data_IF_277062097424
#
_entry.id   IF_277062097424
#
_cell.length_a   1.000
_cell.length_b   1.000
_cell.length_c   1.000
_cell.angle_alpha   90.00
_cell.angle_beta   90.00
_cell.angle_gamma   90.00
#
_symmetry.space_group_name_H-M   'P 1'
#
loop_
_entity.id
_entity.type
_entity.pdbx_description
1 polymer ?
#
# COMPACT_ATOMS: atom_id res chain seq x y z
N UNK A 1 13.23 -6.86 15.94
CA UNK A 1 13.33 -5.13 15.28
C UNK A 1 12.21 -3.89 16.11
N UNK A 2 10.93 -4.94 16.03
CA UNK A 2 10.52 -3.59 16.48
C UNK A 2 10.00 -2.96 17.65
N UNK A 3 10.44 -4.04 18.91
CA UNK A 3 10.87 -3.44 19.88
C UNK A 3 12.01 -2.14 19.58
N UNK A 4 13.19 -2.50 19.45
CA UNK A 4 13.79 -1.16 19.37
C UNK A 4 13.83 -0.15 18.35
N UNK A 5 13.03 -0.55 17.44
CA UNK A 5 12.25 0.63 16.67
C UNK A 5 11.27 1.38 17.60
N UNK A 6 10.43 0.74 18.30
CA UNK A 6 9.39 1.34 19.05
C UNK A 6 10.44 2.09 20.37
N UNK A 7 11.03 1.66 20.94
CA UNK A 7 11.76 2.35 22.00
C UNK A 7 12.70 3.48 21.26
N UNK A 8 13.05 3.29 19.79
CA UNK A 8 13.68 4.75 19.37
C UNK A 8 12.96 5.52 18.85
N UNK A 9 11.24 5.09 18.38
CA UNK A 9 10.54 5.73 18.10
C UNK A 9 9.92 6.63 19.61
N UNK A 10 9.91 5.81 20.84
CA UNK A 10 9.34 6.64 22.07
C UNK A 10 10.08 7.50 22.35
N UNK A 11 11.99 7.64 22.43
CA UNK A 11 12.76 8.35 22.83
C UNK A 11 12.86 9.50 21.83
N UNK A 12 12.08 9.40 20.55
CA UNK A 12 12.60 10.32 19.81
C UNK A 12 11.11 11.23 19.35
N UNK A 13 10.21 10.12 20.27
CA UNK A 13 8.86 11.30 20.24
C UNK A 13 8.44 11.75 21.83
N UNK A 14 10.12 11.49 22.53
CA UNK A 14 9.90 12.03 24.39
C UNK A 14 10.69 13.00 23.84
N UNK A 15 11.48 13.39 23.03
CA UNK A 15 12.70 14.28 22.77
C UNK A 15 11.86 15.37 22.06
N UNK A 16 11.18 14.96 20.87
CA UNK A 16 10.26 15.94 19.77
C UNK A 16 9.03 16.79 20.87
N UNK A 17 8.48 16.21 21.86
CA UNK A 17 7.74 16.60 22.78
C UNK A 17 8.30 17.43 23.56
N UNK A 18 9.25 16.58 24.29
CA UNK A 18 10.24 17.84 25.24
C UNK A 18 10.63 18.62 25.24
N UNK A 19 11.09 18.86 23.73
CA UNK A 19 11.61 20.42 23.69
C UNK A 19 10.31 21.92 23.15
N UNK A 20 9.20 20.88 23.17
CA UNK A 20 7.66 22.00 22.80
C UNK A 20 7.46 21.82 24.48
N UNK A 21 7.74 21.33 25.06
CA UNK A 21 6.80 21.29 26.80
C UNK A 21 7.36 22.02 27.94
N UNK A 22 8.14 22.54 27.35
CA UNK A 22 9.21 23.72 28.37
C UNK A 22 7.79 24.68 29.06
N UNK A 23 6.95 24.02 30.41
CA UNK A 23 6.16 25.04 30.99
C UNK A 23 5.14 24.11 31.46
N UNK A 24 4.90 22.87 31.28
CA UNK A 24 4.07 21.92 32.20
C UNK A 24 4.23 20.75 32.74
N UNK A 25 4.32 20.62 34.13
CA UNK A 25 4.70 19.20 34.86
C UNK A 25 4.29 18.33 34.13
N UNK A 26 5.11 17.57 33.45
CA UNK A 26 5.66 16.20 33.41
C UNK A 26 4.56 15.49 33.85
N UNK A 27 3.27 14.92 33.24
CA UNK A 27 2.66 13.38 33.41
C UNK A 27 3.81 12.79 32.71
N UNK A 28 4.77 11.92 33.17
CA UNK A 28 5.67 10.80 32.84
C UNK A 28 5.40 10.27 32.05
N UNK A 29 5.91 9.61 30.66
CA UNK A 29 5.93 8.67 29.76
C UNK A 29 5.48 7.03 30.23
N UNK A 30 5.53 6.67 31.35
CA UNK A 30 5.21 5.20 31.88
C UNK A 30 4.47 4.61 32.77
N UNK A 31 3.84 4.30 31.92
CA UNK A 31 2.95 3.03 32.95
C UNK A 31 3.80 2.29 33.62
N UNK A 32 3.64 1.51 34.11
CA UNK A 32 4.50 0.59 34.79
C UNK A 32 4.49 -1.03 34.68
N UNK A 33 4.10 -0.99 33.17
CA UNK A 33 4.09 -2.17 32.25
C UNK A 33 4.43 -2.01 31.01
N UNK A 34 5.29 -0.85 30.72
CA UNK A 34 5.88 -0.57 29.51
C UNK A 34 4.91 -0.48 28.04
N UNK A 35 3.61 0.13 28.37
CA UNK A 35 2.47 0.06 27.54
C UNK A 35 2.16 1.61 27.13
N UNK A 36 3.64 2.35 26.17
CA UNK A 36 3.09 3.51 25.69
C UNK A 36 3.08 3.66 24.12
N UNK A 37 1.96 4.04 23.32
CA UNK A 37 1.11 4.54 23.83
C UNK A 37 -0.26 3.49 24.29
N UNK A 38 -0.90 4.13 25.02
CA UNK A 38 -2.26 3.29 25.83
C UNK A 38 -3.82 3.97 24.98
N UNK A 39 -3.57 5.33 24.66
CA UNK A 39 -4.67 6.35 24.16
C UNK A 39 -4.62 7.00 22.95
N UNK A 40 -5.15 7.62 22.63
CA UNK A 40 -4.92 8.24 21.19
C UNK A 40 -4.35 9.58 21.48
N UNK A 41 -4.91 10.31 22.56
CA UNK A 41 -4.70 11.62 23.27
C UNK A 41 -3.15 11.53 23.64
N UNK A 42 -2.43 10.37 24.11
CA UNK A 42 -0.95 9.95 24.37
C UNK A 42 0.01 10.22 23.05
N UNK A 43 -0.66 9.75 22.13
CA UNK A 43 -0.01 9.55 20.40
C UNK A 43 0.15 11.33 20.13
N UNK A 44 -1.50 11.96 20.78
CA UNK A 44 -1.28 13.04 19.77
C UNK A 44 -1.83 14.08 20.91
N UNK A 45 -0.39 14.53 21.83
CA UNK A 45 -0.85 15.55 23.22
C UNK A 45 -1.38 16.84 22.85
N UNK A 46 -1.40 17.16 21.70
CA UNK A 46 -1.61 18.73 21.19
C UNK A 46 -2.25 19.03 19.65
N UNK A 47 -3.16 17.21 19.83
CA UNK A 47 -4.28 17.17 18.47
C UNK A 47 -3.38 16.47 17.31
N UNK A 48 -3.77 15.94 16.21
CA UNK A 48 -3.13 15.13 15.56
C UNK A 48 -2.28 16.31 14.28
N UNK A 49 -2.93 17.19 13.84
CA UNK A 49 -2.68 18.08 13.07
C UNK A 49 -1.12 18.75 13.67
N UNK A 50 -1.21 19.15 14.54
CA UNK A 50 0.01 20.24 15.38
C UNK A 50 0.54 18.85 15.49
N UNK A 51 0.73 17.48 15.61
CA UNK A 51 2.00 16.61 16.47
C UNK A 51 2.18 16.39 14.60
N UNK A 52 1.41 15.82 13.93
CA UNK A 52 1.89 16.07 12.38
C UNK A 52 2.82 16.86 11.65
N UNK A 53 2.71 18.09 11.91
CA UNK A 53 3.12 18.93 11.51
C UNK A 53 4.38 19.22 12.26
N UNK A 54 4.60 18.65 13.53
CA UNK A 54 5.97 19.03 14.17
C UNK A 54 6.81 17.86 13.44
N UNK A 55 6.23 16.88 13.54
CA UNK A 55 7.09 15.72 12.94
C UNK A 55 7.51 15.97 11.54
N UNK A 56 6.78 16.25 10.20
CA UNK A 56 6.85 17.14 9.32
C UNK A 56 8.33 18.27 9.30
N UNK A 57 8.35 19.12 10.30
CA UNK A 57 9.35 19.76 10.23
C UNK A 57 10.36 19.35 10.67
N UNK A 58 10.51 18.38 11.78
CA UNK A 58 11.75 17.62 12.21
C UNK A 58 12.46 16.62 10.95
N UNK A 59 11.46 16.29 10.00
CA UNK A 59 11.92 14.93 8.30
C UNK A 59 12.54 16.41 7.59
N UNK A 60 11.89 17.58 8.09
CA UNK A 60 12.40 18.95 6.74
C UNK A 60 13.96 19.33 7.49
N UNK A 61 14.12 18.99 8.87
CA UNK A 61 15.16 19.59 9.45
C UNK A 61 16.47 18.02 9.34
N UNK A 62 16.29 17.33 8.40
CA UNK A 62 17.13 16.29 8.18
C UNK A 62 16.76 15.27 9.79
N UNK A 63 16.08 14.95 10.64
CA UNK A 63 15.83 14.59 11.65
C UNK A 63 14.71 13.21 11.27
N UNK A 64 15.72 12.14 11.79
CA UNK A 64 15.20 10.81 11.32
C UNK A 64 13.65 10.20 11.85
N UNK A 65 12.49 10.87 11.76
CA UNK A 65 11.17 10.65 12.18
C UNK A 65 10.33 9.97 11.40
N UNK A 66 11.54 9.00 10.12
CA UNK A 66 10.01 8.46 9.35
C UNK A 66 9.35 7.32 10.05
N UNK A 67 10.07 6.08 10.79
CA UNK A 67 9.73 5.13 11.34
C UNK A 67 8.48 5.97 12.52
N UNK A 68 8.52 6.88 13.21
CA UNK A 68 7.63 7.36 13.77
C UNK A 68 6.32 7.52 13.21
N UNK A 69 6.59 8.47 12.28
CA UNK A 69 5.39 8.51 11.13
C UNK A 69 4.41 7.60 10.68
N UNK A 70 5.33 6.75 10.14
CA UNK A 70 5.03 5.22 9.87
C UNK A 70 4.17 4.49 11.28
N UNK A 71 4.84 4.74 12.24
CA UNK A 71 3.96 4.08 13.25
C UNK A 71 2.78 4.16 13.33
N UNK A 72 3.02 5.95 13.92
CA UNK A 72 1.74 6.44 14.36
C UNK A 72 0.55 6.23 13.09
N UNK A 73 0.85 6.18 11.76
CA UNK A 73 0.15 6.13 10.76
C UNK A 73 -0.65 4.66 10.98
N UNK A 74 0.36 3.80 11.02
CA UNK A 74 0.21 2.34 11.58
C UNK A 74 -0.92 2.00 12.59
N UNK A 75 -0.68 2.78 13.09
CA UNK A 75 -1.52 2.44 14.40
C UNK A 75 -2.68 3.79 15.01
N UNK A 76 -2.87 4.46 14.30
CA UNK A 76 -3.85 5.89 14.06
C UNK A 76 -4.02 5.85 13.29
N UNK A 77 -4.01 5.82 11.90
CA UNK A 77 -4.72 5.65 10.81
C UNK A 77 -5.62 7.40 10.35
N UNK A 78 -6.95 6.75 11.39
CA UNK A 78 -8.09 7.65 11.28
C UNK A 78 -7.80 9.41 11.71
N UNK A 79 -6.61 9.59 12.34
CA UNK A 79 -6.23 10.21 13.17
C UNK A 79 -5.09 11.16 12.72
N UNK A 80 -4.14 10.30 12.05
CA UNK A 80 -2.53 10.72 11.22
C UNK A 80 -2.79 11.13 10.23
N UNK A 81 -3.21 10.43 9.58
CA UNK A 81 -3.71 10.50 7.97
C UNK A 81 -4.23 11.73 7.31
N UNK A 82 -5.58 11.80 7.98
CA UNK A 82 -6.42 13.55 7.64
C UNK A 82 -5.49 14.65 7.97
N UNK A 83 -4.45 14.28 9.40
CA UNK A 83 -3.33 15.30 9.74
C UNK A 83 -2.58 15.72 8.74
N UNK A 84 -2.16 14.77 7.96
CA UNK A 84 -0.93 14.70 7.05
C UNK A 84 -1.22 15.35 5.49
N UNK A 85 -2.62 15.16 5.16
CA UNK A 85 -3.13 15.64 4.34
C UNK A 85 -3.56 17.32 4.19
N UNK A 86 -3.90 17.81 5.22
CA UNK A 86 -3.59 19.03 5.68
C UNK A 86 -2.73 19.92 4.50
N UNK A 87 -2.95 20.57 3.99
CA UNK A 87 -1.85 20.98 2.72
C UNK A 87 -0.77 21.54 2.85
N UNK A 88 -0.69 22.30 4.43
CA UNK A 88 1.00 22.81 4.34
C UNK A 88 2.14 21.41 4.64
N UNK A 89 1.12 20.68 5.18
CA UNK A 89 2.02 19.14 5.68
C UNK A 89 1.60 18.24 4.70
N UNK A 90 1.20 18.31 3.63
CA UNK A 90 1.04 17.04 2.96
C UNK A 90 1.72 18.13 1.48
N UNK A 91 2.10 18.66 1.34
CA UNK A 91 3.15 20.04 0.25
C UNK A 91 4.41 19.36 0.65
N UNK A 92 5.02 20.02 1.82
CA UNK A 92 5.60 19.20 2.98
C UNK A 92 6.56 18.28 2.69
N UNK A 93 5.91 17.32 2.80
CA UNK A 93 6.16 15.80 3.21
C UNK A 93 6.72 15.38 1.22
N UNK A 94 5.53 15.95 0.38
CA UNK A 94 5.75 15.69 -0.79
C UNK A 94 6.89 16.18 -1.24
N UNK A 95 7.33 17.53 -0.99
CA UNK A 95 8.54 18.13 -1.44
C UNK A 95 9.82 17.13 -0.66
N UNK A 96 9.75 16.93 0.48
CA UNK A 96 10.61 16.08 0.92
C UNK A 96 11.20 14.96 0.29
N UNK A 97 10.01 14.10 -0.34
CA UNK A 97 10.28 12.80 -1.07
C UNK A 97 10.85 13.32 -2.10
N UNK A 98 10.36 13.99 -2.80
CA UNK A 98 10.82 13.81 -4.22
C UNK A 98 12.00 15.00 -3.90
N UNK A 99 12.46 15.61 -3.20
CA UNK A 99 13.96 16.17 -2.90
C UNK A 99 14.88 14.91 -2.77
N UNK A 100 14.29 14.16 -1.80
CA UNK A 100 15.09 12.93 -1.31
C UNK A 100 15.36 11.66 -2.67
N UNK A 101 14.36 11.73 -3.46
CA UNK A 101 14.21 10.87 -4.85
C UNK A 101 15.28 11.25 -5.57
N UNK A 102 15.37 12.48 -5.83
CA UNK A 102 16.22 13.80 -6.41
C UNK A 102 17.58 13.17 -6.29
N UNK A 103 17.73 13.30 -4.91
CA UNK A 103 18.95 13.69 -4.05
C UNK A 103 19.61 11.97 -4.11
N UNK A 104 19.05 10.89 -4.46
CA UNK A 104 19.33 9.50 -4.77
C UNK A 104 19.65 9.66 -6.21
N UNK A 105 18.64 9.80 -6.98
CA UNK A 105 19.59 9.71 -8.49
C UNK A 105 20.26 10.33 -8.57
N UNK A 106 20.92 11.43 -8.09
CA UNK A 106 22.49 12.25 -8.25
C UNK A 106 23.14 12.02 -7.29
N UNK A 107 23.30 10.74 -6.38
CA UNK A 107 24.51 10.15 -5.78
C UNK A 107 24.35 9.44 -6.47
N UNK A 108 23.42 8.17 -7.70
CA UNK A 108 24.10 7.43 -8.32
C UNK A 108 24.77 7.51 -9.55
N UNK A 109 24.35 8.84 -10.02
CA UNK A 109 24.88 9.65 -11.32
C UNK A 109 26.27 9.77 -11.22
N UNK A 110 26.45 10.68 -9.98
CA UNK A 110 27.65 10.74 -9.28
C UNK A 110 28.43 9.67 -9.17
N UNK A 111 28.28 8.60 -8.19
CA UNK A 111 29.06 7.43 -8.34
C UNK A 111 29.39 6.68 -9.52
N UNK A 112 28.50 6.43 -10.91
CA UNK A 112 28.66 5.74 -11.70
C UNK A 112 29.86 6.79 -13.09
N UNK A 113 29.89 7.98 -12.77
CA UNK A 113 30.22 9.22 -13.26
C UNK A 113 32.39 8.56 -12.78
N UNK A 114 32.17 7.98 -11.54
CA UNK A 114 33.41 7.29 -11.00
C UNK A 114 34.14 6.29 -11.59
N UNK A 115 33.62 5.21 -12.44
CA UNK A 115 33.87 4.73 -13.01
C UNK A 115 34.06 4.25 -14.36
N UNK A 116 34.99 4.02 -14.56
CA UNK A 116 35.76 4.34 -16.33
C UNK A 116 34.65 3.17 -17.46
N UNK A 117 34.50 3.85 -18.11
CA UNK A 117 33.55 3.21 -18.97
C UNK A 117 34.36 2.50 -20.05
N UNK A 118 33.30 1.62 -21.00
CA UNK A 118 31.79 1.73 -20.26
C UNK A 118 31.38 0.74 -18.92
N UNK A 119 30.61 1.21 -18.62
CA UNK A 119 29.95 0.81 -16.93
C UNK A 119 28.93 -0.28 -17.91
N UNK A 120 29.14 -1.65 -17.13
CA UNK A 120 28.42 -2.52 -17.32
C UNK A 120 26.69 -2.33 -16.50
N UNK A 121 25.82 -2.80 -17.28
CA UNK A 121 24.49 -2.44 -16.59
C UNK A 121 24.24 -3.34 -15.34
N UNK A 122 25.08 -4.75 -15.14
CA UNK A 122 24.48 -5.09 -13.79
C UNK A 122 25.46 -4.09 -12.33
N UNK A 123 26.43 -3.00 -12.85
CA UNK A 123 27.61 -2.62 -11.89
C UNK A 123 26.87 -1.16 -11.82
N UNK A 124 25.90 -0.57 -12.56
CA UNK A 124 24.92 0.18 -12.75
C UNK A 124 23.71 0.21 -11.98
N UNK A 125 23.04 -0.58 -11.56
CA UNK A 125 22.24 -1.39 -11.05
C UNK A 125 22.59 -1.91 -9.58
N UNK A 126 24.04 -2.41 -9.19
CA UNK A 126 24.74 -2.31 -7.87
C UNK A 126 24.87 -1.09 -7.62
N UNK A 127 25.23 -0.09 -7.66
CA UNK A 127 25.30 1.17 -7.60
C UNK A 127 23.99 1.99 -7.31
N UNK A 128 23.00 1.91 -8.00
CA UNK A 128 21.67 2.19 -8.15
C UNK A 128 20.97 1.53 -6.38
N UNK A 129 20.79 0.46 -6.36
CA UNK A 129 20.33 -0.95 -5.30
C UNK A 129 20.88 0.10 -3.75
N UNK A 130 22.94 0.11 -3.75
CA UNK A 130 23.45 0.49 -2.68
C UNK A 130 22.98 1.89 -2.26
N UNK A 131 22.31 2.87 -3.15
CA UNK A 131 22.08 4.37 -3.04
C UNK A 131 20.72 4.14 -2.00
N UNK A 132 19.75 3.14 -2.71
CA UNK A 132 18.97 2.99 -2.27
C UNK A 132 18.14 2.58 -1.00
N UNK A 133 19.46 1.19 -1.13
CA UNK A 133 19.69 0.50 0.67
C UNK A 133 20.03 1.80 2.19
N UNK A 134 20.34 2.64 1.50
CA UNK A 134 21.05 3.73 2.30
C UNK A 134 19.90 4.48 3.22
N UNK A 135 18.71 4.47 2.41
CA UNK A 135 17.04 5.27 2.41
C UNK A 135 15.95 4.17 2.90
N UNK A 136 16.28 3.08 3.67
CA UNK A 136 15.10 2.06 3.54
C UNK A 136 13.91 3.03 4.19
N UNK A 137 14.34 3.92 5.40
CA UNK A 137 12.87 4.31 5.95
C UNK A 137 11.84 4.98 5.06
N UNK A 138 12.18 5.58 4.28
CA UNK A 138 11.35 6.74 3.54
C UNK A 138 10.89 5.73 2.76
N UNK A 139 11.08 4.49 2.24
CA UNK A 139 10.41 4.13 1.55
C UNK A 139 9.57 3.33 1.74
N UNK A 140 9.79 3.14 3.26
CA UNK A 140 8.37 2.70 4.26
C UNK A 140 7.53 3.19 5.02
N UNK A 141 7.97 4.42 5.05
CA UNK A 141 7.32 5.56 5.06
C UNK A 141 5.83 5.76 3.62
N UNK A 142 6.31 5.93 2.51
CA UNK A 142 5.72 6.48 1.91
C UNK A 142 4.56 4.91 1.61
N UNK A 143 5.30 3.77 2.01
CA UNK A 143 4.00 2.64 1.60
C UNK A 143 3.19 2.74 2.49
N UNK A 144 3.35 2.90 4.06
CA UNK A 144 2.45 2.56 4.83
C UNK A 144 1.54 3.78 5.08
N UNK A 145 1.87 5.51 3.72
CA UNK A 145 1.24 6.23 3.86
C UNK A 145 0.19 6.08 3.06
N UNK A 146 0.66 5.23 1.76
CA UNK A 146 -0.12 5.10 0.71
C UNK A 146 -0.96 3.90 0.60
N UNK A 147 -0.69 2.36 1.15
CA UNK A 147 -0.62 1.17 0.78
C UNK A 147 -1.15 0.71 2.39
N UNK A 148 -1.06 1.43 3.44
CA UNK A 148 -0.51 0.83 4.77
C UNK A 148 -2.03 0.29 5.59
N UNK A 149 -2.02 -0.03 6.52
CA UNK A 149 -3.10 -1.13 7.15
C UNK A 149 -4.20 0.42 7.40
N UNK A 150 -5.15 0.20 7.06
CA UNK A 150 -6.82 0.74 6.61
C UNK A 150 -6.73 1.72 5.55
N UNK A 151 -5.74 2.22 4.78
CA UNK A 151 -5.92 2.74 3.92
C UNK A 151 -7.04 2.39 3.13
N UNK A 152 -7.82 3.43 2.36
CA UNK A 152 -9.28 3.57 1.91
C UNK A 152 -8.33 3.73 0.13
N UNK A 153 -9.35 2.80 -0.74
CA UNK A 153 -9.40 3.02 -2.18
C UNK A 153 -8.70 4.68 -2.25
N UNK A 154 -9.29 5.82 -2.06
CA UNK A 154 -8.86 7.29 -2.44
C UNK A 154 -7.63 7.70 -1.83
N UNK A 155 -7.28 7.08 -0.62
CA UNK A 155 -6.13 7.69 0.17
C UNK A 155 -4.95 8.03 -0.63
N UNK A 156 -4.37 7.22 -1.80
CA UNK A 156 -3.47 7.78 -2.35
C UNK A 156 -3.57 8.91 -3.40
N UNK A 157 -4.73 9.21 -3.84
CA UNK A 157 -4.92 9.71 -4.50
C UNK A 157 -4.89 10.86 -3.62
N UNK A 158 -5.87 11.19 -2.42
CA UNK A 158 -6.18 12.34 -2.17
C UNK A 158 -4.95 12.87 -1.77
N UNK A 159 -3.43 11.98 -1.06
CA UNK A 159 -2.53 12.33 -0.95
C UNK A 159 -1.80 13.10 -1.85
N UNK A 160 -1.41 12.23 -3.30
CA UNK A 160 -1.01 12.83 -4.33
C UNK A 160 -0.95 13.99 -4.96
N UNK A 161 -2.74 14.28 -5.02
CA UNK A 161 -3.16 15.07 -5.56
C UNK A 161 -2.64 16.17 -5.81
N UNK A 162 -2.70 17.11 -6.81
CA UNK A 162 -1.74 17.94 -7.51
C UNK A 162 -0.03 17.83 -7.28
N UNK A 163 0.13 16.86 -7.13
CA UNK A 163 1.57 16.28 -6.91
C UNK A 163 1.94 14.93 -8.05
N UNK A 164 0.71 14.45 -8.45
CA UNK A 164 1.15 13.24 -9.35
C UNK A 164 2.78 13.46 -10.42
N UNK A 165 2.56 14.76 -11.11
CA UNK A 165 3.68 14.39 -12.18
C UNK A 165 5.06 14.87 -11.88
N UNK A 166 4.78 15.65 -10.66
CA UNK A 166 6.44 15.80 -9.70
C UNK A 166 6.39 14.55 -9.30
N UNK A 167 5.94 14.01 -8.34
CA UNK A 167 6.05 12.57 -8.06
C UNK A 167 6.60 11.44 -8.97
N UNK A 168 5.44 11.36 -10.11
CA UNK A 168 6.10 10.30 -11.10
C UNK A 168 7.14 10.50 -11.44
N UNK A 169 8.32 12.17 -12.31
CA UNK A 169 9.23 12.38 -12.65
C UNK A 169 10.19 11.61 -11.58
N UNK A 170 10.20 11.91 -10.50
CA UNK A 170 11.07 11.86 -9.13
C UNK A 170 11.36 10.09 -9.11
N UNK A 171 10.35 10.25 -9.49
CA UNK A 171 10.03 8.00 -8.86
C UNK A 171 10.68 7.76 -10.28
N UNK A 172 10.05 7.92 -11.71
CA UNK A 172 10.89 7.26 -12.92
C UNK A 172 12.11 7.73 -12.98
N UNK A 173 13.22 8.64 -12.62
CA UNK A 173 13.73 9.09 -13.13
C UNK A 173 15.21 8.12 -12.02
N UNK A 174 14.22 7.57 -10.66
CA UNK A 174 15.26 6.66 -9.56
C UNK A 174 15.18 5.34 -10.61
N UNK A 175 13.47 4.80 -10.89
CA UNK A 175 13.58 3.27 -11.41
C UNK A 175 14.38 3.24 -12.72
N UNK A 176 14.82 4.00 -13.41
CA UNK A 176 14.92 4.08 -14.73
C UNK A 176 17.03 4.27 -14.86
N UNK A 177 17.10 4.26 -13.04
CA UNK A 177 18.64 3.83 -13.45
C UNK A 177 18.70 2.37 -12.62
N UNK A 178 17.62 1.32 -12.60
CA UNK A 178 17.89 0.43 -12.37
C UNK A 178 17.17 -0.91 -13.38
N UNK A 179 18.14 -1.81 -13.38
CA UNK A 179 17.84 -2.66 -15.01
C UNK A 179 16.11 -3.30 -14.51
N UNK A 180 16.22 -3.82 -13.00
CA UNK A 180 14.68 -4.52 -12.93
C UNK A 180 14.11 -4.23 -11.36
N UNK A 181 13.59 -2.58 -11.91
CA UNK A 181 13.08 -2.08 -10.98
C UNK A 181 11.82 -2.81 -9.85
N UNK A 182 10.78 -3.67 -10.83
CA UNK A 182 9.78 -4.10 -10.67
C UNK A 182 10.18 -5.28 -9.39
N UNK A 183 11.31 -5.77 -9.58
CA UNK A 183 11.66 -6.53 -8.68
C UNK A 183 12.41 -5.79 -7.33
N UNK A 184 13.42 -5.39 -7.80
CA UNK A 184 13.96 -4.34 -6.63
C UNK A 184 13.66 -3.61 -5.59
N UNK A 185 12.68 -2.84 -6.15
CA UNK A 185 11.81 -1.95 -6.00
C UNK A 185 9.92 -1.75 -5.96
N UNK A 186 9.55 -3.20 -5.72
CA UNK A 186 8.04 -3.29 -6.44
C UNK A 186 7.50 -2.31 -5.92
N UNK A 187 7.46 -2.01 -4.55
CA UNK A 187 6.61 -0.47 -4.17
C UNK A 187 6.54 0.40 -4.81
N UNK A 188 7.68 0.93 -5.17
CA UNK A 188 8.22 2.39 -5.65
C UNK A 188 7.55 2.26 -6.98
N UNK A 189 7.89 1.03 -7.88
CA UNK A 189 7.79 0.63 -9.61
C UNK A 189 6.02 0.77 -9.62
N UNK A 190 5.17 -0.04 -8.29
CA UNK A 190 4.01 0.24 -8.35
C UNK A 190 3.25 1.13 -8.27
N UNK A 191 3.46 2.35 -6.96
CA UNK A 191 3.63 3.76 -7.08
C UNK A 191 3.32 4.81 -8.54
N UNK A 192 4.58 4.12 -9.15
CA UNK A 192 4.99 5.21 -10.59
C UNK A 192 3.88 4.11 -11.74
N UNK A 193 3.55 3.34 -11.58
CA UNK A 193 2.14 3.03 -12.27
C UNK A 193 0.73 3.57 -12.20
N UNK A 194 0.95 3.53 -10.92
CA UNK A 194 -0.74 4.56 -10.62
C UNK A 194 -0.25 5.72 -10.49
N UNK A 195 0.58 6.62 -10.37
CA UNK A 195 0.98 8.00 -10.71
C UNK A 195 0.64 8.17 -12.53
N UNK A 196 1.41 6.94 -13.27
CA UNK A 196 0.97 7.44 -14.41
C UNK A 196 -0.05 7.36 -15.17
N UNK A 197 -0.74 6.27 -14.50
CA UNK A 197 -2.09 6.15 -15.18
C UNK A 197 -2.74 7.55 -14.58
N UNK A 198 -2.44 7.77 -13.80
CA UNK A 198 -3.76 9.27 -12.89
C UNK A 198 -3.11 10.58 -14.19
N UNK A 199 -1.60 10.82 -14.59
CA UNK A 199 -1.26 11.90 -15.35
C UNK A 199 -2.33 11.91 -16.41
N UNK A 200 -2.30 13.35 -17.06
CA UNK A 200 -3.27 13.65 -18.08
C UNK A 200 -2.54 13.49 -19.69
N UNK A 201 -3.50 13.07 -20.29
CA UNK A 201 -2.59 12.34 -21.86
C UNK A 201 -1.19 13.48 -22.32
N UNK A 202 -1.59 14.90 -22.23
CA UNK A 202 -0.63 16.11 -22.60
C UNK A 202 1.16 15.71 -21.54
N UNK A 203 0.98 14.87 -20.33
CA UNK A 203 1.97 15.08 -19.73
C UNK A 203 2.68 13.06 -19.45
N UNK A 204 1.82 12.67 -20.25
CA UNK A 204 2.32 10.94 -20.07
C UNK A 204 3.49 11.45 -21.37
N UNK A 205 4.89 10.30 -20.80
CA UNK A 205 5.88 9.65 -21.28
C UNK A 205 5.06 8.89 -21.79
N UNK A 206 5.99 7.84 -23.13
CA UNK A 206 5.76 6.68 -23.46
C UNK A 206 5.77 5.62 -22.27
N UNK A 207 4.73 4.64 -22.27
CA UNK A 207 4.94 3.84 -21.08
C UNK A 207 5.93 3.09 -21.03
N UNK A 208 6.72 3.49 -19.51
CA UNK A 208 7.94 2.89 -19.33
C UNK A 208 8.44 1.14 -19.01
N UNK A 209 9.23 0.50 -19.49
CA UNK A 209 9.23 -0.66 -19.84
C UNK A 209 8.42 -1.15 -18.76
N UNK A 210 9.31 -0.72 -16.82
CA UNK A 210 8.93 -1.51 -15.98
C UNK A 210 7.66 -1.51 -15.32
N UNK A 211 6.58 -0.55 -16.46
CA UNK A 211 5.02 -0.47 -15.81
C UNK A 211 4.85 -1.57 -17.44
N UNK A 212 4.36 -1.95 -18.14
CA UNK A 212 4.21 -3.15 -18.85
C UNK A 212 4.90 -4.46 -18.12
N UNK A 213 5.92 -4.50 -17.34
CA UNK A 213 6.41 -5.50 -16.80
C UNK A 213 5.63 -5.93 -15.37
N UNK A 214 5.26 -4.86 -14.69
CA UNK A 214 4.50 -4.99 -13.36
C UNK A 214 3.06 -5.25 -13.69
N UNK A 215 2.47 -4.73 -14.94
CA UNK A 215 1.29 -4.81 -15.12
C UNK A 215 0.73 -6.32 -15.73
N UNK A 216 1.91 -7.04 -16.91
CA UNK A 216 2.27 -8.53 -17.25
C UNK A 216 2.48 -9.39 -15.74
N UNK A 217 3.46 -8.96 -15.09
CA UNK A 217 3.31 -10.18 -13.86
C UNK A 217 2.17 -10.13 -13.27
N UNK A 218 1.59 -8.85 -12.80
CA UNK A 218 0.54 -8.74 -11.81
C UNK A 218 -0.81 -9.81 -12.95
N UNK A 219 -1.34 -9.66 -14.25
CA UNK A 219 -2.21 -10.33 -14.77
C UNK A 219 -1.26 -11.80 -14.67
N UNK A 220 -0.39 -12.12 -14.91
CA UNK A 220 0.22 -13.40 -14.53
C UNK A 220 -0.32 -13.82 -13.29
N UNK A 221 -0.44 -12.88 -12.10
CA UNK A 221 -0.70 -13.78 -11.15
C UNK A 221 -1.77 -13.85 -10.37
N UNK A 222 -2.62 -13.06 -11.61
CA UNK A 222 -4.07 -12.76 -10.85
C UNK A 222 -4.50 -13.65 -11.87
N UNK A 223 -3.99 -14.45 -13.11
CA UNK A 223 -4.57 -15.49 -13.85
C UNK A 223 -4.56 -17.21 -13.27
N UNK A 224 -4.09 -16.85 -12.16
CA UNK A 224 -3.80 -18.23 -11.39
C UNK A 224 -4.91 -17.62 -10.18
N UNK A 225 -5.90 -18.78 -10.29
CA UNK A 225 -7.24 -18.54 -9.25
C UNK A 225 -6.39 -18.97 -7.43
N UNK A 226 -5.27 -19.23 -7.33
CA UNK A 226 -5.03 -19.69 -6.06
C UNK A 226 -4.28 -18.66 -5.67
N UNK A 227 -3.76 -17.86 -6.21
CA UNK A 227 -2.37 -17.06 -6.11
C UNK A 227 -3.76 -15.49 -6.27
N UNK A 228 -4.33 -15.52 -6.47
CA UNK A 228 -5.53 -14.03 -6.54
C UNK A 228 -6.07 -14.60 -5.31
N UNK A 229 -6.77 -16.10 -5.18
CA UNK A 229 -7.19 -15.94 -3.83
C UNK A 229 -6.29 -15.92 -2.16
N UNK A 230 -5.42 -16.09 -2.54
CA UNK A 230 -4.14 -15.72 -1.84
C UNK A 230 -3.92 -13.87 -1.24
N UNK A 231 -4.05 -13.35 -2.53
CA UNK A 231 -3.90 -11.65 -1.80
C UNK A 231 -5.42 -11.18 -1.33
N UNK A 232 -6.67 -11.42 -2.02
CA UNK A 232 -7.33 -11.36 -1.33
C UNK A 232 -8.38 -11.88 0.09
N UNK A 233 -7.82 -12.78 0.54
CA UNK A 233 -7.82 -13.72 1.69
C UNK A 233 -6.83 -12.61 2.81
N UNK A 234 -5.77 -12.76 2.37
CA UNK A 234 -4.70 -12.12 2.90
C UNK A 234 -5.01 -10.29 3.26
N UNK A 235 -6.05 -9.90 2.38
CA UNK A 235 -6.44 -8.11 2.13
C UNK A 235 -7.13 -8.29 3.86
N UNK A 236 -8.63 -9.16 3.16
CA UNK A 236 -9.64 -9.54 4.61
C UNK A 236 -8.84 -9.88 6.10
N UNK A 237 -7.80 -10.69 6.06
CA UNK A 237 -7.42 -10.77 7.06
C UNK A 237 -6.70 -9.68 7.86
N UNK A 238 -5.87 -9.37 7.32
CA UNK A 238 -5.08 -8.12 7.56
C UNK A 238 -6.21 -6.96 8.02
N UNK A 239 -7.44 -6.47 7.24
CA UNK A 239 -8.35 -5.35 7.69
C UNK A 239 -8.63 -5.61 9.46
N UNK A 240 -8.57 -4.31 9.83
CA UNK A 240 -8.77 -3.79 11.30
C UNK A 240 -10.24 -3.40 11.10
N UNK A 241 -11.00 -3.59 10.24
CA UNK A 241 -12.31 -2.86 10.76
C UNK A 241 -13.15 -3.85 11.05
N UNK A 242 -14.69 -4.08 11.62
CA UNK A 242 -15.60 -4.94 11.60
C UNK A 242 -16.19 -5.52 10.46
N UNK A 243 -16.47 -6.40 10.33
CA UNK A 243 -16.74 -7.60 9.19
C UNK A 243 -18.02 -7.51 9.40
N UNK A 244 -18.79 -6.73 10.73
CA UNK A 244 -20.63 -6.88 10.75
C UNK A 244 -20.95 -6.05 9.34
N UNK A 245 -22.68 -6.40 8.89
CA UNK A 245 -22.92 -5.73 7.69
C UNK A 245 -23.53 -4.00 8.06
N UNK A 246 -22.80 -3.36 7.49
CA UNK A 246 -23.10 -1.52 8.04
C UNK A 246 -22.36 -1.15 9.03
N UNK A 247 -21.56 -2.05 9.30
CA UNK A 247 -20.92 -1.60 11.07
C UNK A 247 -19.55 -0.57 10.48
N UNK A 248 -18.75 -0.83 9.50
CA UNK A 248 -17.42 -0.27 9.33
C UNK A 248 -16.55 0.38 10.17
N UNK A 249 -17.15 -0.17 11.85
CA UNK A 249 -16.39 0.39 12.79
C UNK A 249 -14.77 0.40 12.53
N UNK A 250 -13.98 0.84 12.92
CA UNK A 250 -12.74 0.81 13.09
C UNK A 250 -12.05 0.15 14.29
N UNK A 251 -11.26 -0.56 14.41
CA UNK A 251 -10.23 -1.16 15.89
C UNK A 251 -10.48 0.37 16.90
N UNK A 252 -9.74 1.24 16.01
CA UNK A 252 -9.59 2.62 17.23
C UNK A 252 -11.16 3.30 17.70
N UNK A 253 -12.17 3.29 17.47
CA UNK A 253 -13.54 3.37 17.23
C UNK A 253 -14.20 2.61 18.58
N UNK A 254 -13.42 1.74 19.07
CA UNK A 254 -13.72 0.82 20.17
C UNK A 254 -13.41 1.42 22.00
N UNK A 255 -14.82 1.60 22.25
CA UNK A 255 -14.27 2.30 23.48
C UNK A 255 -13.14 1.26 24.95
N UNK A 256 -13.23 0.27 24.45
CA UNK A 256 -12.16 -0.90 25.34
C UNK A 256 -11.25 -0.87 24.54
N UNK A 257 -9.90 -1.27 25.53
CA UNK A 257 -8.78 -1.12 24.43
C UNK A 257 -8.64 -2.57 23.83
N UNK A 258 -8.08 -2.56 22.85
CA UNK A 258 -7.83 -4.45 22.44
C UNK A 258 -7.88 -4.26 21.00
N UNK A 259 -8.42 -5.29 20.17
CA UNK A 259 -8.64 -5.58 19.17
C UNK A 259 -10.02 -6.25 19.29
N UNK A 260 -10.33 -6.39 17.66
CA UNK A 260 -11.55 -6.61 17.94
C UNK A 260 -11.56 -7.94 18.22
N UNK A 261 -12.67 -8.73 18.09
CA UNK A 261 -12.94 -10.49 18.24
C UNK A 261 -12.80 -10.90 16.83
N UNK A 262 -12.16 -11.92 17.02
CA UNK A 262 -11.76 -12.66 15.62
C UNK A 262 -12.67 -14.20 15.76
N UNK A 263 -13.66 -14.51 14.61
CA UNK A 263 -14.21 -15.65 14.67
C UNK A 263 -14.21 -16.86 15.11
N UNK A 264 -13.81 -17.35 16.09
CA UNK A 264 -13.14 -18.38 16.62
C UNK A 264 -13.23 -19.77 16.07
N UNK A 265 -13.42 -19.77 14.66
CA UNK A 265 -13.57 -20.95 13.31
C UNK A 265 -12.81 -20.84 12.90
N UNK A 266 -12.49 -19.48 12.04
CA UNK A 266 -12.10 -19.58 10.94
C UNK A 266 -10.51 -18.88 11.37
N UNK A 267 -10.88 -17.64 12.62
CA UNK A 267 -9.65 -16.49 12.47
C UNK A 267 -9.50 -15.72 11.72
N UNK A 268 -9.81 -15.50 10.73
CA UNK A 268 -9.94 -14.66 9.79
C UNK A 268 -10.77 -13.14 10.21
N UNK A 269 -11.64 -13.22 10.03
CA UNK A 269 -12.72 -12.37 10.44
C UNK A 269 -13.25 -11.95 11.68
N UNK A 270 -13.18 -10.21 11.81
CA UNK A 270 -13.17 -9.97 13.00
C UNK A 270 -14.30 -8.63 13.45
N UNK A 271 -15.27 -8.58 15.15
CA UNK A 271 -16.07 -8.13 14.69
C UNK A 271 -15.84 -7.41 16.16
N UNK A 272 -16.42 -6.10 16.31
CA UNK A 272 -16.65 -5.38 17.30
C UNK A 272 -17.12 -5.44 18.33
N UNK A 273 -18.65 -6.97 18.06
CA UNK A 273 -19.68 -7.04 18.97
C UNK A 273 -20.06 -8.43 18.65
N UNK A 274 -20.65 -9.51 19.72
CA UNK A 274 -21.32 -10.56 19.41
C UNK A 274 -22.86 -10.03 18.54
N UNK A 275 -22.95 -9.37 18.23
CA UNK A 275 -24.67 -8.84 17.56
C UNK A 275 -23.74 -8.56 16.01
N UNK A 276 -22.66 -7.85 15.64
CA UNK A 276 -22.15 -7.67 14.31
C UNK A 276 -22.24 -9.03 13.85
N UNK A 277 -21.25 -10.40 14.97
CA UNK A 277 -21.03 -11.59 14.56
C UNK A 277 -22.58 -12.65 13.63
N UNK A 278 -23.47 -12.29 14.60
CA UNK A 278 -24.79 -13.01 14.64
C UNK A 278 -25.13 -12.26 13.63
N UNK A 279 -25.45 -11.13 13.09
CA UNK A 279 -25.90 -10.47 11.67
C UNK A 279 -25.08 -10.55 10.71
N UNK A 280 -23.61 -10.78 10.61
CA UNK A 280 -23.00 -11.61 9.36
C UNK A 280 -23.04 -12.86 9.20
N UNK A 281 -23.81 -13.84 10.16
CA UNK A 281 -23.72 -14.85 9.94
C UNK A 281 -24.75 -15.45 9.01
N UNK A 282 -25.79 -14.88 8.81
CA UNK A 282 -26.87 -15.06 7.58
C UNK A 282 -26.78 -14.32 6.63
N UNK A 283 -25.86 -13.04 6.61
CA UNK A 283 -26.37 -11.79 5.55
C UNK A 283 -25.55 -12.56 4.17
N UNK A 284 -26.62 -11.89 3.60
CA UNK A 284 -26.65 -12.07 2.11
C UNK A 284 -25.93 -11.11 1.40
N UNK A 285 -25.27 -11.16 -0.09
CA UNK A 285 -25.23 -12.49 -0.55
C UNK A 285 -24.09 -14.04 -0.29
N UNK A 286 -23.39 -13.23 0.63
CA UNK A 286 -22.06 -14.26 1.32
C UNK A 286 -22.22 -14.65 2.75
N UNK A 287 -23.47 -15.27 3.36
CA UNK A 287 -23.39 -15.51 4.75
C UNK A 287 -22.11 -16.26 5.09
N UNK A 288 -21.71 -15.43 6.50
CA UNK A 288 -20.12 -16.06 6.62
C UNK A 288 -20.42 -17.27 7.41
N UNK A 289 -21.14 -17.78 7.68
CA UNK A 289 -21.54 -19.59 7.87
C UNK A 289 -21.05 -20.31 6.85
N UNK A 290 -21.03 -20.05 5.60
CA UNK A 290 -20.86 -20.19 4.20
C UNK A 290 -19.15 -20.04 3.80
N UNK A 291 -19.11 -18.80 4.29
CA UNK A 291 -17.09 -18.30 3.74
C UNK A 291 -16.09 -18.86 4.92
N UNK A 292 -16.79 -18.99 6.43
CA UNK A 292 -16.27 -19.81 7.46
C UNK A 292 -15.78 -21.33 7.42
N UNK A 293 -16.73 -21.84 6.89
CA UNK A 293 -16.27 -22.90 6.12
C UNK A 293 -15.32 -23.36 5.40
N UNK A 294 -15.70 -22.48 4.32
CA UNK A 294 -14.10 -22.46 3.44
C UNK A 294 -12.93 -22.08 3.52
N UNK A 295 -13.32 -21.14 4.33
CA UNK A 295 -11.72 -20.35 5.02
C UNK A 295 -11.07 -21.47 6.01
N UNK A 296 -11.68 -22.59 7.08
CA UNK A 296 -11.41 -23.48 7.68
C UNK A 296 -10.67 -24.68 6.98
N UNK A 297 -11.53 -24.54 6.10
CA UNK A 297 -11.41 -26.33 5.37
C UNK A 297 -10.05 -25.59 4.39
N UNK A 298 -9.76 -24.15 3.90
CA UNK A 298 -8.44 -24.03 2.96
C UNK A 298 -7.30 -23.92 4.36
N UNK A 299 -7.56 -23.45 5.31
CA UNK A 299 -6.56 -23.33 6.52
C UNK A 299 -6.22 -24.25 7.28
N UNK A 300 -7.08 -25.71 6.95
CA UNK A 300 -6.30 -26.67 7.09
C UNK A 300 -5.31 -27.09 6.82
N UNK A 301 -4.89 -26.76 5.34
CA UNK A 301 -3.30 -27.06 5.05
C UNK A 301 -2.53 -26.03 4.37
N UNK A 302 -3.29 -24.68 4.89
CA UNK A 302 -2.66 -23.52 4.03
C UNK A 302 -2.38 -22.45 5.41
N UNK A 303 -1.76 -21.56 5.23
CA UNK A 303 -1.42 -20.44 6.08
C UNK A 303 -0.86 -18.86 5.25
N UNK A 304 -1.43 -18.32 6.04
CA UNK A 304 -0.96 -16.75 5.31
C UNK A 304 0.59 -16.60 5.53
N UNK A 305 1.06 -16.89 6.20
CA UNK A 305 2.41 -16.86 6.62
C UNK A 305 3.76 -17.87 5.62
N UNK A 306 2.88 -18.23 4.26
CA UNK A 306 3.73 -18.51 3.29
C UNK A 306 3.55 -17.82 1.64
N UNK A 307 4.53 -17.87 1.36
CA UNK A 307 4.37 -17.16 -0.01
C UNK A 307 3.18 -17.49 -0.66
N UNK A 308 2.94 -16.70 -1.86
CA UNK A 308 1.71 -16.62 -2.78
C UNK A 308 1.53 -17.88 -3.56
N UNK A 309 2.82 -18.11 -3.99
CA UNK A 309 3.33 -19.59 -4.88
C UNK A 309 3.24 -20.81 -3.93
N UNK A 310 3.53 -21.12 -2.57
CA UNK A 310 3.35 -22.10 -1.93
C UNK A 310 2.08 -22.28 -1.27
N UNK A 311 1.52 -20.98 -1.14
CA UNK A 311 -0.09 -21.43 -1.14
C UNK A 311 -0.78 -21.82 -2.51
N UNK A 312 -0.51 -21.41 -3.72
CA UNK A 312 -0.88 -22.32 -4.33
C UNK A 312 -0.81 -23.60 -4.57
N UNK A 313 0.59 -23.80 -4.39
CA UNK A 313 0.54 -25.36 -4.55
C UNK A 313 0.21 -25.90 -3.89
N UNK A 314 0.33 -25.82 -2.29
CA UNK A 314 -0.97 -26.14 -1.19
C UNK A 314 -2.16 -26.22 -1.75
N UNK A 315 -3.09 -25.37 -2.73
CA UNK A 315 -4.63 -25.44 -2.73
C UNK A 315 -4.33 -26.93 -3.65
N UNK A 316 -3.48 -26.45 -5.22
CA UNK A 316 -3.45 -27.88 -5.97
C UNK A 316 -3.22 -28.93 -5.22
N UNK A 317 -2.42 -29.15 -4.05
CA UNK A 317 -1.71 -30.17 -3.59
C UNK A 317 -2.82 -31.28 -2.96
N UNK A 318 -3.97 -30.50 -2.42
CA UNK A 318 -5.17 -30.53 -1.54
C UNK A 318 -6.28 -31.00 -2.86
N UNK A 319 -6.05 -30.54 -3.79
CA UNK A 319 -7.28 -30.26 -4.62
C UNK A 319 -8.30 -29.03 -4.23
N UNK A 320 -7.96 -28.14 -3.40
CA UNK A 320 -8.90 -27.35 -2.97
C UNK A 320 -10.36 -26.88 -4.25
N UNK A 321 -11.08 -26.70 -4.43
CA UNK A 321 -12.39 -26.45 -5.23
C UNK A 321 -12.39 -25.38 -5.90
N UNK A 322 -12.10 -25.23 -6.93
CA UNK A 322 -12.08 -23.72 -7.77
C UNK A 322 -13.84 -23.05 -7.52
N UNK A 323 -14.61 -23.85 -7.05
CA UNK A 323 -15.90 -22.71 -7.24
C UNK A 323 -15.88 -22.40 -5.74
N UNK A 324 -14.72 -23.22 -4.93
CA UNK A 324 -15.13 -22.60 -3.67
C UNK A 324 -14.00 -20.94 -3.45
N UNK A 325 -12.78 -21.32 -4.44
CA UNK A 325 -11.99 -20.23 -4.76
C UNK A 325 -12.71 -18.91 -5.58
N UNK A 326 -13.68 -19.24 -6.13
CA UNK A 326 -14.83 -18.33 -7.16
C UNK A 326 -15.35 -17.43 -5.77
N UNK A 327 -15.76 -18.32 -5.15
CA UNK A 327 -16.87 -17.80 -4.04
C UNK A 327 -16.14 -16.93 -2.60
N UNK A 328 -14.93 -17.61 -2.57
CA UNK A 328 -14.22 -16.37 -1.78
C UNK A 328 -13.73 -15.18 -2.05
N UNK A 329 -13.14 -15.11 -3.35
CA UNK A 329 -12.80 -14.00 -3.90
C UNK A 329 -13.98 -13.25 -4.18
N UNK A 330 -15.01 -13.56 -4.85
CA UNK A 330 -16.62 -12.53 -5.16
C UNK A 330 -16.45 -11.79 -3.51
N UNK A 331 -16.86 -12.98 -2.48
CA UNK A 331 -16.85 -12.40 -0.93
C UNK A 331 -15.81 -11.68 -0.32
N UNK A 332 -14.48 -11.53 -0.89
CA UNK A 332 -13.72 -10.72 -0.59
C UNK A 332 -13.55 -9.07 -1.20
N UNK A 333 -14.42 -9.76 -2.36
CA UNK A 333 -14.35 -8.09 -3.40
C UNK A 333 -15.58 -7.53 -2.98
N UNK A 334 -16.74 -7.92 -2.14
CA UNK A 334 -18.06 -7.64 -2.64
C UNK A 334 -18.39 -7.55 -3.38
N UNK A 335 -18.27 -8.25 -4.70
CA UNK A 335 -18.86 -8.55 -5.99
C UNK A 335 -19.95 -9.70 -5.74
N UNK A 336 -21.28 -8.93 -5.41
CA UNK A 336 -22.28 -10.13 -5.43
C UNK A 336 -22.28 -10.87 -7.15
N UNK A 337 -22.49 -12.14 -7.05
CA UNK A 337 -21.53 -13.35 -8.41
C UNK A 337 -22.94 -13.12 -9.60
N UNK A 338 -23.20 -11.84 -9.89
CA UNK A 338 -23.04 -11.98 -11.28
C UNK A 338 -22.24 -11.25 -12.46
N UNK A 339 -22.01 -12.26 -13.17
CA UNK A 339 -20.75 -12.57 -13.94
C UNK A 339 -19.76 -11.25 -13.20
N UNK A 340 -18.84 -12.01 -12.83
CA UNK A 340 -17.22 -11.65 -12.58
C UNK A 340 -16.76 -11.44 -13.47
N UNK A 341 -16.70 -10.41 -14.19
CA UNK A 341 -15.74 -9.54 -15.11
C UNK A 341 -14.57 -9.28 -14.16
N UNK A 342 -13.78 -10.05 -13.54
CA UNK A 342 -12.61 -9.92 -12.53
C UNK A 342 -11.59 -9.69 -13.84
N UNK A 343 -11.61 -9.21 -14.80
CA UNK A 343 -10.72 -8.12 -15.60
C UNK A 343 -11.53 -6.98 -15.44
N UNK A 344 -13.09 -6.60 -15.88
CA UNK A 344 -13.38 -5.45 -15.42
C UNK A 344 -13.29 -5.14 -13.96
N UNK A 345 -13.58 -5.77 -12.69
CA UNK A 345 -12.62 -5.58 -11.62
C UNK A 345 -11.40 -5.41 -10.79
N UNK A 346 -10.41 -5.94 -12.13
CA UNK A 346 -9.10 -5.85 -11.79
C UNK A 346 -8.28 -4.04 -13.04
N UNK A 347 -9.90 -4.03 -13.41
CA UNK A 347 -9.67 -3.01 -14.43
C UNK A 347 -10.04 -1.97 -13.19
N UNK A 348 -11.55 -1.86 -12.40
CA UNK A 348 -11.86 -0.59 -11.83
C UNK A 348 -11.22 -1.05 -10.47
N UNK A 349 -10.36 -2.18 -10.23
CA UNK A 349 -9.04 -1.65 -8.71
C UNK A 349 -8.35 -0.62 -9.56
N UNK A 350 -8.54 0.69 -9.53
CA UNK A 350 -7.95 1.48 -10.70
C UNK A 350 -6.43 1.96 -11.25
N UNK A 351 -5.74 0.93 -10.90
CA UNK A 351 -4.88 0.72 -11.55
C UNK A 351 -4.92 -0.23 -13.23
N UNK A 352 -5.83 -0.91 -13.66
CA UNK A 352 -6.14 -1.43 -14.53
C UNK A 352 -7.16 -1.08 -16.03
N UNK A 353 -7.77 -0.46 -15.61
CA UNK A 353 -9.12 -0.39 -15.93
C UNK A 353 -8.94 0.63 -16.98
N UNK A 354 -8.06 1.99 -17.36
CA UNK A 354 -8.01 3.24 -17.43
C UNK A 354 -6.81 2.29 -18.94
N UNK A 355 -6.14 1.37 -18.90
CA UNK A 355 -5.29 0.79 -19.53
C UNK A 355 -5.66 -0.11 -20.91
N UNK A 356 -6.89 -0.73 -20.83
CA UNK A 356 -7.41 -1.41 -21.25
C UNK A 356 -8.46 -0.53 -22.68
N UNK A 357 -8.96 0.25 -22.72
CA UNK A 357 -9.74 0.89 -23.39
C UNK A 357 -9.06 1.97 -24.17
N UNK A 358 -8.17 1.83 -24.66
CA UNK A 358 -7.27 2.96 -25.70
C UNK A 358 -6.56 2.12 -26.52
N UNK A 359 -6.64 0.91 -26.68
CA UNK A 359 -5.95 -0.37 -26.77
C UNK A 359 -6.85 -0.49 -28.72
N UNK A 360 -7.76 -0.22 -28.25
CA UNK A 360 -9.28 -0.96 -29.58
C UNK A 360 -9.34 0.06 -30.31
N UNK A 361 -9.07 1.71 -30.39
CA UNK A 361 -9.40 2.83 -30.69
C UNK A 361 -8.12 2.69 -31.97
N UNK A 362 -6.74 2.80 -31.83
CA UNK A 362 -5.43 3.05 -32.65
C UNK A 362 -5.34 1.91 -33.63
N UNK A 363 -6.25 0.57 -33.57
CA UNK A 363 -6.23 -0.19 -34.79
C UNK A 363 -7.12 -0.30 -35.32
N UNK A 364 -8.27 0.55 -35.42
CA UNK A 364 -9.05 0.59 -36.09
C UNK A 364 -9.17 2.04 -37.45
N UNK A 365 -8.09 2.77 -37.19
CA UNK A 365 -7.54 3.91 -38.05
C UNK A 365 -6.45 3.86 -39.24
N UNK A 366 -5.57 2.39 -39.31
CA UNK A 366 -4.62 2.36 -39.78
C UNK A 366 -4.77 0.84 -41.11
N UNK A 367 -6.21 0.85 -41.20
CA UNK A 367 -6.68 0.23 -42.64
C UNK A 367 -7.41 0.74 -43.81
N UNK A 368 -7.47 2.27 -43.90
CA UNK A 368 -8.31 2.48 -44.54
C UNK A 368 -7.52 3.64 -46.27
N UNK A 369 -5.72 3.21 -45.93
CA UNK A 369 -5.55 4.51 -47.28
C UNK A 369 -4.41 3.61 -48.04
N UNK A 370 -4.69 1.83 -48.27
CA UNK A 370 -4.06 1.56 -49.42
C UNK A 370 -5.41 0.98 -50.55
N UNK A 371 -5.77 2.24 -51.04
CA UNK A 371 -6.41 1.49 -51.93
C UNK A 371 -7.34 2.62 -53.27
N UNK A 372 -6.30 3.37 -54.08
CA UNK A 372 -6.39 3.67 -55.43
C UNK A 372 -5.35 4.68 -55.78
N UNK A 373 -4.45 4.25 -56.61
CA UNK A 373 -4.65 5.19 -58.30
C UNK A 373 -3.03 4.18 -58.94
N UNK A 374 -3.57 3.64 -59.49
CA UNK A 374 -2.91 3.04 -60.97
C UNK A 374 -3.60 2.61 -61.53
N UNK A 375 -4.31 4.13 -62.96
CA UNK A 375 -4.92 4.16 -64.12
C UNK A 375 -4.30 5.75 -64.93
N UNK A 376 -3.86 5.51 -65.56
CA UNK A 376 -3.42 5.21 -66.49
C UNK A 376 -2.16 6.00 -67.08
#
# INVERSE_FOLDING_TARGET
MLDVAQKEASMILGLALSDQLEGRPEKGFGSRRGRWPTSPEQLFPRGPEQTMRALTRLLESGIGVEVLITSIVAVHRPLAFPALLVADNRARLIALIIARLNAVSASVCADIAKIRPPVLPVVRDAVAQRQLAACPLWITMVEALLFGVDSKDSDWSDFTCDYNADLFDAIHEVLSLLERPERSQFKLSHLALLLWTSLPHARRIPRPHYVYRIEAEALADMSDPYIALYHFVAREANRRSCHGPDCQKLVHAKPTPGSFSRCAKCGVIQYCSKECQRADWSNQPFPHKSICRLLRDLFAFATLEMSAERFAAACRAHSFPLQSVDKLISWATDIASGELDLAAHLRDMEIFGTLFSEEEDQTADSDEEEGDSFRS
#
